data_IF_218130643573
#
_entry.id   IF_218130643573
#
_cell.length_a   1.000
_cell.length_b   1.000
_cell.length_c   1.000
_cell.angle_alpha   90.00
_cell.angle_beta   90.00
_cell.angle_gamma   90.00
#
_symmetry.space_group_name_H-M   'P 1'
#
loop_
_entity.id
_entity.type
_entity.pdbx_description
1 polymer ?
#
# COMPACT_ATOMS: atom_id res chain seq x y z
N UNK A 1 -13.40 1.44 -6.52
CA UNK A 1 -12.43 1.56 -5.45
C UNK A 1 -11.22 1.91 -6.07
N UNK A 2 -10.46 2.96 -6.13
CA UNK A 2 -9.50 3.11 -7.07
C UNK A 2 -7.98 3.26 -6.22
N UNK A 3 -7.19 1.56 -6.16
CA UNK A 3 -6.58 1.33 -5.47
C UNK A 3 -5.63 2.04 -5.98
N UNK A 4 -4.95 2.73 -7.42
CA UNK A 4 -4.17 3.55 -7.31
C UNK A 4 -4.55 5.51 -6.98
N UNK A 5 -5.40 5.06 -6.53
CA UNK A 5 -5.77 6.80 -6.05
C UNK A 5 -4.86 6.70 -4.45
N UNK A 6 -5.08 5.47 -3.46
CA UNK A 6 -4.57 5.27 -2.40
C UNK A 6 -2.87 5.21 -2.72
N UNK A 7 -2.15 4.56 -4.07
CA UNK A 7 -0.92 4.79 -3.58
C UNK A 7 -0.42 6.27 -3.98
N UNK A 8 -0.88 7.11 -4.72
CA UNK A 8 -0.83 8.58 -5.09
C UNK A 8 -0.65 9.18 -3.46
N UNK A 9 -1.75 9.23 -2.81
CA UNK A 9 -2.17 9.52 -1.84
C UNK A 9 -1.41 9.26 -0.59
N UNK A 10 -0.34 7.76 -0.35
CA UNK A 10 0.43 7.67 0.46
C UNK A 10 1.90 8.25 0.25
N UNK A 11 2.04 8.22 -1.07
CA UNK A 11 3.22 8.85 -2.01
C UNK A 11 2.81 10.52 -1.49
N UNK A 12 1.78 11.46 -1.46
CA UNK A 12 2.01 12.68 -1.29
C UNK A 12 1.84 12.88 0.40
N UNK A 13 1.26 11.68 1.01
CA UNK A 13 1.30 12.30 2.05
C UNK A 13 2.78 12.96 3.04
N UNK A 14 2.64 13.86 3.77
CA UNK A 14 3.60 14.41 4.56
C UNK A 14 4.20 13.94 5.57
N UNK A 15 2.88 12.79 6.25
CA UNK A 15 2.93 12.43 7.54
C UNK A 15 3.96 10.82 7.39
N UNK A 16 4.44 10.88 6.23
CA UNK A 16 4.90 9.09 5.84
C UNK A 16 6.07 9.72 5.91
N UNK A 17 7.16 8.92 6.12
CA UNK A 17 8.72 9.63 6.20
C UNK A 17 9.13 9.06 5.21
N UNK A 18 9.76 9.98 4.27
CA UNK A 18 10.74 9.48 3.21
C UNK A 18 11.69 8.30 2.81
N UNK A 19 11.79 7.86 3.87
CA UNK A 19 12.86 6.17 4.04
C UNK A 19 11.20 5.20 3.38
N UNK A 20 9.81 5.40 4.11
CA UNK A 20 8.90 4.21 3.76
C UNK A 20 8.74 5.01 1.90
N UNK A 21 8.51 6.13 1.44
CA UNK A 21 8.16 6.25 0.46
C UNK A 21 9.21 5.32 -0.77
N UNK A 22 10.84 5.43 -0.52
CA UNK A 22 11.82 5.13 -1.01
C UNK A 22 11.13 3.52 -1.52
N UNK A 23 10.56 2.87 -0.85
CA UNK A 23 10.21 1.27 -1.14
C UNK A 23 9.51 1.54 -2.15
N UNK A 24 8.07 1.80 -2.22
CA UNK A 24 7.27 2.58 -3.44
C UNK A 24 8.00 3.48 -4.81
N UNK A 25 8.53 4.07 -4.58
CA UNK A 25 9.35 4.73 -5.90
C UNK A 25 10.13 3.91 -6.54
N UNK A 26 11.23 2.76 -5.58
CA UNK A 26 12.13 1.96 -6.57
C UNK A 26 11.36 1.29 -7.56
N UNK A 27 10.73 0.27 -7.01
CA UNK A 27 9.89 -0.46 -7.94
C UNK A 27 9.19 0.69 -8.93
N UNK A 28 8.47 1.55 -8.60
CA UNK A 28 7.74 2.41 -9.75
C UNK A 28 8.55 3.01 -10.59
N UNK A 29 9.63 3.72 -10.08
CA UNK A 29 10.95 3.80 -11.65
C UNK A 29 11.43 2.27 -11.84
N UNK A 30 11.53 1.16 -11.69
CA UNK A 30 12.21 0.64 -12.26
C UNK A 30 11.00 -0.18 -13.50
N UNK A 31 9.94 0.12 -13.44
CA UNK A 31 8.71 -0.13 -14.07
C UNK A 31 8.99 1.17 -15.57
N UNK A 32 8.65 2.13 -15.07
CA UNK A 32 8.98 3.40 -15.95
C UNK A 32 10.43 2.96 -16.61
N UNK A 33 11.35 3.10 -15.87
CA UNK A 33 12.40 3.08 -17.25
C UNK A 33 13.57 1.65 -16.80
N UNK A 34 13.26 0.39 -17.07
CA UNK A 34 14.01 -0.73 -17.47
C UNK A 34 15.45 -0.69 -17.96
N UNK A 35 15.95 0.64 -18.44
CA UNK A 35 16.89 1.13 -19.45
C UNK A 35 18.07 0.36 -19.00
N UNK A 36 18.71 0.53 -17.66
CA UNK A 36 20.34 1.11 -17.51
C UNK A 36 21.30 0.10 -16.41
N UNK A 37 20.69 -0.62 -15.64
CA UNK A 37 20.98 -1.21 -14.57
C UNK A 37 21.74 -2.87 -14.75
N UNK A 38 21.33 -3.77 -15.58
CA UNK A 38 21.48 -5.32 -16.15
C UNK A 38 21.93 -4.91 -17.32
N UNK A 39 23.05 -5.18 -18.07
CA UNK A 39 23.16 -5.38 -19.56
C UNK A 39 22.79 -7.10 -19.62
N UNK A 40 21.30 -7.43 -20.51
CA UNK A 40 21.12 -8.53 -20.51
C UNK A 40 21.60 -9.36 -21.84
N UNK A 41 21.89 -10.53 -21.27
CA UNK A 41 21.96 -11.86 -22.14
C UNK A 41 21.32 -12.84 -21.61
N UNK A 42 20.31 -13.27 -20.84
CA UNK A 42 19.97 -14.34 -20.19
C UNK A 42 18.19 -14.60 -20.21
N UNK A 43 17.64 -14.91 -21.64
CA UNK A 43 16.44 -15.26 -21.35
C UNK A 43 15.11 -15.15 -20.99
N UNK A 44 14.69 -14.12 -20.93
CA UNK A 44 13.08 -13.98 -19.90
C UNK A 44 12.64 -14.42 -18.97
N UNK A 45 13.63 -14.43 -18.04
CA UNK A 45 14.14 -14.44 -16.57
C UNK A 45 13.77 -13.06 -15.69
N UNK A 46 14.68 -12.22 -16.56
CA UNK A 46 14.67 -11.23 -15.33
C UNK A 46 13.04 -10.34 -15.28
N UNK A 47 12.26 -10.80 -16.00
CA UNK A 47 10.75 -10.38 -15.80
C UNK A 47 10.21 -11.38 -14.19
N UNK A 48 10.31 -12.70 -14.52
CA UNK A 48 10.32 -13.05 -13.65
C UNK A 48 10.50 -12.81 -12.15
N UNK A 49 12.14 -12.56 -11.88
CA UNK A 49 12.88 -12.19 -10.89
C UNK A 49 12.67 -10.96 -10.47
N UNK A 50 11.80 -9.89 -11.19
CA UNK A 50 11.60 -8.71 -10.99
C UNK A 50 10.13 -8.54 -9.98
N UNK A 51 9.02 -9.78 -11.28
CA UNK A 51 7.80 -10.16 -10.44
C UNK A 51 7.64 -10.48 -8.83
N UNK A 52 8.96 -11.32 -8.61
CA UNK A 52 9.43 -12.13 -7.44
C UNK A 52 9.58 -11.09 -6.51
N UNK A 53 10.55 -10.02 -6.65
CA UNK A 53 10.69 -9.11 -6.21
C UNK A 53 9.80 -8.11 -6.03
N UNK A 54 8.97 -7.66 -6.76
CA UNK A 54 7.87 -6.99 -6.77
C UNK A 54 6.89 -7.28 -5.88
N UNK A 55 6.48 -8.93 -5.81
CA UNK A 55 5.51 -9.68 -5.42
C UNK A 55 5.97 -10.03 -3.79
N UNK A 56 7.03 -9.67 -3.20
CA UNK A 56 8.32 -10.20 -2.15
C UNK A 56 7.90 -8.79 -1.34
N UNK A 57 8.31 -7.39 -2.02
CA UNK A 57 8.15 -6.05 -1.48
C UNK A 57 6.74 -5.64 -1.49
N UNK A 58 5.97 -5.66 -2.42
CA UNK A 58 4.49 -5.44 -1.47
C UNK A 58 4.31 -6.41 -0.51
N UNK A 59 3.87 -7.10 -0.06
CA UNK A 59 4.24 -8.36 0.49
C UNK A 59 4.54 -7.44 2.01
N UNK A 60 6.09 -7.34 2.23
CA UNK A 60 6.59 -6.28 3.47
C UNK A 60 5.72 -5.58 3.74
N UNK A 61 5.55 -4.60 2.57
CA UNK A 61 4.57 -2.88 2.31
C UNK A 61 3.61 -3.48 3.33
N UNK A 62 2.60 -4.80 2.81
CA UNK A 62 1.53 -4.54 3.05
C UNK A 62 1.43 -4.64 4.69
N UNK A 63 2.34 -5.93 5.07
CA UNK A 63 2.92 -6.45 6.69
C UNK A 63 3.19 -5.54 7.48
N UNK A 64 3.81 -4.23 7.28
CA UNK A 64 4.40 -2.93 7.54
C UNK A 64 2.76 -1.66 8.08
N UNK A 65 2.14 -2.19 6.80
CA UNK A 65 0.99 -1.09 6.87
C UNK A 65 0.38 -1.63 7.72
N UNK A 66 -0.10 -3.14 8.08
CA UNK A 66 -1.37 -3.54 8.49
C UNK A 66 -0.63 -3.87 9.94
N UNK A 67 0.60 -3.93 10.37
CA UNK A 67 1.32 -3.45 11.69
C UNK A 67 1.36 -2.00 11.84
N UNK A 68 0.88 -1.32 11.10
CA UNK A 68 1.58 0.21 11.65
C UNK A 68 -0.09 0.86 12.05
N UNK A 69 -1.10 -0.16 11.09
CA UNK A 69 -2.44 0.12 11.00
C UNK A 69 -3.16 -0.39 12.34
N UNK A 70 -2.59 -1.65 12.68
CA UNK A 70 -3.18 -2.59 13.77
C UNK A 70 -2.25 -2.06 15.25
N UNK A 71 -1.85 -1.39 14.97
CA UNK A 71 -1.04 -0.86 16.22
C UNK A 71 -1.42 0.19 16.51
N UNK A 72 -2.02 1.08 15.66
CA UNK A 72 -2.43 2.58 15.91
C UNK A 72 -4.14 2.52 15.89
N UNK A 73 -4.80 0.58 16.15
CA UNK A 73 -5.88 0.43 17.07
C UNK A 73 -5.58 0.31 17.89
N UNK A 74 -5.98 1.68 18.28
CA UNK A 74 -6.30 1.56 20.02
C UNK A 74 -7.86 0.96 20.18
N UNK A 75 -7.98 0.14 21.00
CA UNK A 75 -9.20 -0.50 21.63
C UNK A 75 -10.07 0.58 22.32
N UNK A 76 -9.59 2.18 22.59
CA UNK A 76 -9.85 2.84 23.58
C UNK A 76 -10.78 3.88 22.32
N UNK A 77 -10.88 3.91 21.22
CA UNK A 77 -11.72 4.39 20.10
C UNK A 77 -13.00 4.11 19.65
N UNK A 78 -13.18 2.72 20.13
CA UNK A 78 -14.58 2.57 20.29
C UNK A 78 -15.76 2.61 21.70
N UNK A 79 -16.38 3.61 21.04
CA UNK A 79 -17.67 4.09 21.76
C UNK A 79 -18.67 3.25 22.05
N UNK A 80 -19.15 1.93 22.72
CA UNK A 80 -19.82 0.96 23.26
C UNK A 80 -21.41 1.77 23.65
N UNK A 81 -21.02 2.60 24.01
CA UNK A 81 -21.91 3.29 24.39
C UNK A 81 -22.83 4.54 24.04
N UNK A 82 -22.99 4.01 22.52
CA UNK A 82 -23.65 5.30 22.15
C UNK A 82 -25.41 4.83 21.52
N UNK A 83 -26.05 5.16 22.52
CA UNK A 83 -27.66 5.19 22.13
C UNK A 83 -27.78 5.58 20.95
N UNK A 84 -28.10 4.64 19.70
CA UNK A 84 -29.23 5.29 18.83
C UNK A 84 -30.34 5.00 18.82
N UNK A 85 -31.73 6.25 18.10
CA UNK A 85 -32.76 6.11 18.40
C UNK A 85 -32.49 5.52 16.48
N UNK A 86 -33.39 4.63 16.22
CA UNK A 86 -33.40 4.22 14.68
C UNK A 86 -35.00 4.81 14.70
N UNK A 87 -34.88 5.83 13.43
CA UNK A 87 -36.13 6.22 13.08
C UNK A 87 -36.18 4.70 12.00
N UNK A 88 -37.48 4.20 12.22
CA UNK A 88 -38.08 3.35 10.80
C UNK A 88 -38.47 4.57 9.88
N UNK A 89 -38.15 4.64 8.91
CA UNK A 89 -38.43 5.27 7.58
C UNK A 89 -39.35 4.02 7.11
N UNK A 90 -40.92 4.56 7.48
CA UNK A 90 -42.05 3.94 7.13
C UNK A 90 -41.78 3.60 5.65
N UNK A 91 -41.67 2.18 4.89
CA UNK A 91 -41.68 1.94 3.67
C UNK A 91 -43.15 2.46 3.10
N UNK A 92 -42.86 3.56 1.91
CA UNK A 92 -43.45 3.39 0.83
C UNK A 92 -43.81 2.88 -0.31
#
# INVERSE_FOLDING_TARGET
MNRLLFLIKFLLDKNIPLREKWWVIIPLLYILSPVDLIPVPVFGFSIIDDLIMLGFLLTKVYEKTKKYYANNYKEEDIIENVEYEVKKDEEE
#
